data_IF_476018447189
#
_entry.id   IF_476018447189
#
_cell.length_a   1.000
_cell.length_b   1.000
_cell.length_c   1.000
_cell.angle_alpha   90.00
_cell.angle_beta   90.00
_cell.angle_gamma   90.00
#
_symmetry.space_group_name_H-M   'P 1'
#
loop_
_entity.id
_entity.type
_entity.pdbx_description
1 polymer ?
#
# COMPACT_ATOMS: atom_id res chain seq x y z
N UNK A 1 -31.82 -12.82 26.53
CA UNK A 1 -31.19 -13.77 26.09
C UNK A 1 -29.80 -13.49 26.61
N UNK A 2 -29.12 -14.90 27.53
CA UNK A 2 -28.35 -14.33 28.14
C UNK A 2 -26.84 -14.34 27.05
N UNK A 3 -25.93 -13.47 27.68
CA UNK A 3 -24.17 -13.60 27.21
C UNK A 3 -23.80 -15.31 27.32
N UNK A 4 -24.41 -15.71 28.02
CA UNK A 4 -23.69 -17.50 28.27
C UNK A 4 -24.07 -18.58 26.78
N UNK A 5 -25.21 -17.83 25.76
CA UNK A 5 -25.04 -18.83 24.84
C UNK A 5 -24.43 -18.03 23.81
N UNK A 6 -23.78 -17.58 23.95
CA UNK A 6 -22.33 -16.65 22.77
C UNK A 6 -21.30 -18.21 23.16
N UNK A 7 -21.34 -18.47 23.85
CA UNK A 7 -19.89 -19.40 24.41
C UNK A 7 -20.30 -20.65 24.09
N UNK A 8 -21.11 -21.23 23.31
CA UNK A 8 -21.23 -22.23 22.19
C UNK A 8 -19.73 -22.56 21.56
N UNK A 9 -18.89 -23.58 22.08
CA UNK A 9 -17.50 -24.31 21.69
C UNK A 9 -17.55 -24.28 19.93
N UNK A 10 -17.87 -22.94 19.39
CA UNK A 10 -17.14 -23.49 17.79
C UNK A 10 -15.87 -22.96 17.87
N UNK A 11 -14.62 -23.52 17.23
CA UNK A 11 -13.33 -22.93 17.59
C UNK A 11 -12.85 -22.00 17.16
N UNK A 12 -13.96 -21.27 16.80
CA UNK A 12 -13.14 -20.18 16.13
C UNK A 12 -12.99 -18.40 17.13
N UNK A 13 -11.69 -18.06 16.88
CA UNK A 13 -11.33 -16.62 17.95
C UNK A 13 -11.79 -15.30 17.10
N UNK A 14 -12.89 -15.11 16.53
CA UNK A 14 -13.10 -13.95 15.76
C UNK A 14 -14.62 -14.04 15.59
N UNK A 15 -15.56 -13.28 16.39
CA UNK A 15 -17.07 -13.61 16.32
C UNK A 15 -17.60 -12.24 16.08
N UNK A 16 -18.45 -12.03 15.02
CA UNK A 16 -19.14 -10.50 14.74
C UNK A 16 -20.68 -10.70 14.54
N UNK A 17 -21.37 -10.00 15.51
CA UNK A 17 -22.10 -10.10 16.62
C UNK A 17 -23.39 -8.84 15.09
N UNK A 18 -24.41 -9.34 14.44
CA UNK A 18 -25.40 -8.29 14.04
C UNK A 18 -26.43 -8.85 13.58
N UNK A 19 -27.84 -8.10 14.29
CA UNK A 19 -29.01 -7.96 14.23
C UNK A 19 -29.49 -9.30 14.83
N UNK A 20 -28.89 -9.95 15.84
CA UNK A 20 -28.86 -11.05 16.58
C UNK A 20 -28.68 -12.51 15.80
N UNK A 21 -27.54 -12.30 15.09
CA UNK A 21 -26.84 -13.61 13.80
C UNK A 21 -25.91 -13.34 14.49
N UNK A 22 -25.26 -14.68 14.48
CA UNK A 22 -23.23 -14.67 14.35
C UNK A 22 -22.57 -15.20 13.21
N UNK A 23 -21.69 -13.72 13.08
CA UNK A 23 -20.81 -14.04 11.54
C UNK A 23 -19.51 -14.51 12.31
N UNK A 24 -18.63 -15.11 11.23
CA UNK A 24 -17.75 -15.95 11.59
C UNK A 24 -16.84 -15.20 10.22
N UNK A 25 -15.23 -14.86 10.12
CA UNK A 25 -14.71 -14.44 8.88
C UNK A 25 -14.04 -15.89 8.14
N UNK A 26 -14.52 -15.86 6.88
CA UNK A 26 -13.88 -16.63 5.63
C UNK A 26 -13.14 -15.75 5.10
N UNK A 27 -12.16 -16.54 4.62
CA UNK A 27 -11.36 -15.70 3.19
C UNK A 27 -11.74 -16.61 2.07
N UNK A 28 -12.19 -16.06 1.14
CA UNK A 28 -12.99 -16.40 -0.10
C UNK A 28 -11.44 -16.16 -0.72
N UNK A 29 -11.79 -16.82 -2.00
CA UNK A 29 -10.63 -16.21 -3.87
C UNK A 29 -11.89 -15.62 -4.40
N UNK A 30 -11.09 -13.91 -4.53
CA UNK A 30 -12.13 -13.23 -5.01
C UNK A 30 -12.42 -13.44 -6.57
N UNK A 31 -13.20 -13.20 -7.00
CA UNK A 31 -13.71 -13.66 -8.61
C UNK A 31 -13.33 -12.10 -8.90
N UNK A 32 -12.10 -11.97 -9.56
CA UNK A 32 -11.50 -10.46 -9.70
C UNK A 32 -11.85 -10.58 -11.50
N UNK A 33 -12.09 -9.42 -12.10
CA UNK A 33 -12.28 -9.32 -13.86
C UNK A 33 -11.05 -8.74 -14.34
N UNK A 34 -10.44 -8.89 -14.85
CA UNK A 34 -8.78 -7.81 -15.51
C UNK A 34 -9.80 -6.55 -15.61
N UNK A 35 -8.97 -5.82 -14.95
CA UNK A 35 -9.59 -4.42 -15.58
C UNK A 35 -9.52 -4.46 -17.20
N UNK A 36 -9.85 -3.44 -17.97
CA UNK A 36 -9.36 -3.03 -19.15
C UNK A 36 -8.07 -2.62 -19.23
N UNK A 37 -7.15 -2.98 -19.90
CA UNK A 37 -5.59 -2.61 -19.97
C UNK A 37 -5.43 -0.95 -20.15
N UNK A 38 -5.53 -0.14 -18.96
CA UNK A 38 -5.51 1.25 -18.52
C UNK A 38 -4.09 1.69 -19.35
N UNK A 39 -4.29 2.73 -19.95
CA UNK A 39 -3.27 3.91 -20.09
C UNK A 39 -2.04 4.76 -19.08
N UNK A 40 -1.50 5.05 -19.16
CA UNK A 40 -0.72 5.48 -18.13
C UNK A 40 -1.45 5.98 -16.71
N UNK A 41 -1.64 5.79 -15.83
CA UNK A 41 -2.25 5.75 -14.70
C UNK A 41 -1.84 7.03 -14.21
N UNK A 42 -0.52 7.54 -14.01
CA UNK A 42 -0.15 8.37 -13.39
C UNK A 42 0.35 10.46 -14.23
N UNK A 43 -0.20 11.38 -13.66
CA UNK A 43 -0.01 12.49 -14.96
C UNK A 43 1.31 12.95 -14.35
N UNK A 44 2.67 12.96 -15.79
CA UNK A 44 3.52 13.68 -15.59
C UNK A 44 3.88 15.20 -14.39
N UNK A 45 2.47 15.62 -14.27
CA UNK A 45 2.55 16.93 -14.34
C UNK A 45 2.43 17.05 -12.43
N UNK A 46 1.88 15.56 -12.18
CA UNK A 46 1.28 15.62 -10.58
C UNK A 46 2.94 15.09 -9.89
N UNK A 47 2.32 15.54 -8.11
CA UNK A 47 3.24 15.10 -7.23
C UNK A 47 2.41 13.86 -6.74
N UNK A 48 2.98 13.05 -6.50
CA UNK A 48 2.43 11.53 -5.88
C UNK A 48 3.09 11.52 -4.29
N UNK A 49 2.22 11.39 -3.15
CA UNK A 49 3.20 11.21 -1.62
C UNK A 49 3.37 9.64 -1.49
N UNK A 50 4.31 9.02 -1.37
CA UNK A 50 4.67 7.97 -0.79
C UNK A 50 5.01 7.81 0.69
N UNK A 51 4.44 7.34 1.54
CA UNK A 51 4.90 7.23 3.13
C UNK A 51 5.46 5.86 3.19
N UNK A 52 6.28 5.59 4.16
CA UNK A 52 6.77 4.18 4.36
C UNK A 52 7.80 3.66 3.10
N UNK A 53 8.60 4.57 2.36
CA UNK A 53 9.29 4.14 1.16
C UNK A 53 10.48 3.14 1.54
N UNK A 54 10.63 2.53 2.60
CA UNK A 54 12.18 1.59 2.94
C UNK A 54 11.22 0.03 3.07
N UNK A 55 12.24 -0.63 2.13
CA UNK A 55 11.89 -2.00 2.26
C UNK A 55 11.22 -2.26 0.83
N UNK A 56 9.56 -2.98 0.81
CA UNK A 56 8.84 -3.06 -0.09
C UNK A 56 7.93 -2.39 -1.09
N UNK A 57 8.80 -0.82 -0.62
CA UNK A 57 7.67 0.17 -0.87
C UNK A 57 8.22 0.63 -2.17
N UNK A 58 9.89 0.39 -2.48
CA UNK A 58 10.96 1.13 -3.70
C UNK A 58 10.47 0.27 -4.80
N UNK A 59 10.27 -0.31 -5.09
CA UNK A 59 9.51 -1.06 -5.85
C UNK A 59 8.59 -0.78 -6.28
N UNK A 60 7.06 -0.02 -5.77
CA UNK A 60 6.22 0.75 -5.96
C UNK A 60 6.58 1.88 -6.71
N UNK A 61 7.48 2.55 -6.08
CA UNK A 61 7.70 3.67 -6.62
C UNK A 61 8.16 3.55 -7.90
N UNK A 62 9.20 2.40 -8.42
CA UNK A 62 9.37 1.94 -9.17
C UNK A 62 8.52 1.98 -10.49
N UNK A 63 7.62 0.89 -9.88
CA UNK A 63 6.12 0.53 -10.83
C UNK A 63 5.35 1.97 -11.40
N UNK A 64 5.26 2.93 -10.02
CA UNK A 64 4.93 4.26 -10.31
C UNK A 64 5.52 5.07 -11.58
N UNK A 65 6.56 5.24 -11.59
CA UNK A 65 7.64 5.53 -12.57
C UNK A 65 7.21 5.07 -13.51
N UNK A 66 7.56 3.57 -13.91
CA UNK A 66 6.69 3.13 -14.99
C UNK A 66 5.25 3.56 -15.91
N UNK A 67 4.95 3.66 -14.88
CA UNK A 67 3.17 4.40 -15.52
C UNK A 67 2.93 5.50 -15.79
N UNK A 68 4.22 6.56 -15.69
CA UNK A 68 4.23 7.85 -15.94
C UNK A 68 4.26 8.54 -14.93
N UNK A 69 4.56 8.62 -13.48
CA UNK A 69 4.75 9.30 -12.60
C UNK A 69 6.07 9.79 -12.35
N UNK A 70 6.32 10.95 -12.42
CA UNK A 70 7.66 11.55 -12.55
C UNK A 70 8.29 12.71 -11.32
N UNK A 71 6.82 13.29 -10.85
CA UNK A 71 7.19 13.85 -9.02
C UNK A 71 6.66 13.02 -7.91
N UNK A 72 7.29 12.39 -6.98
CA UNK A 72 7.39 11.62 -6.08
C UNK A 72 8.12 12.51 -4.76
N UNK A 73 7.23 12.58 -3.78
CA UNK A 73 7.26 13.00 -2.39
C UNK A 73 7.61 11.41 -1.39
N UNK A 74 8.49 11.20 -1.24
CA UNK A 74 9.18 10.22 -0.62
C UNK A 74 9.08 10.57 0.77
N UNK A 75 8.41 10.03 1.93
CA UNK A 75 8.04 10.49 3.41
C UNK A 75 8.20 9.66 3.78
N UNK A 76 9.29 9.45 4.82
CA UNK A 76 9.52 8.71 5.89
C UNK A 76 9.73 9.34 7.30
N UNK A 77 10.09 8.18 8.23
CA UNK A 77 10.98 8.65 9.87
C UNK A 77 12.19 9.52 9.71
N UNK A 78 12.64 9.14 8.61
CA UNK A 78 13.83 9.75 8.63
C UNK A 78 14.89 10.01 6.61
N UNK A 79 14.61 11.19 6.54
CA UNK A 79 15.09 11.88 4.98
C UNK A 79 16.41 11.65 4.38
N UNK A 80 17.09 10.35 4.63
CA UNK A 80 17.78 9.56 3.80
C UNK A 80 17.15 8.67 2.91
N UNK A 81 18.19 8.44 1.88
CA UNK A 81 17.82 7.17 0.70
C UNK A 81 18.58 6.01 1.81
N UNK A 82 17.85 4.83 1.85
CA UNK A 82 18.43 4.21 2.31
C UNK A 82 19.56 3.20 1.06
N UNK A 83 20.32 2.71 1.74
CA UNK A 83 21.97 2.18 1.04
C UNK A 83 21.83 0.89 -0.01
N UNK A 84 20.43 0.05 0.40
CA UNK A 84 19.74 -0.78 -0.42
C UNK A 84 19.23 0.14 -1.35
N UNK A 85 19.30 0.93 -2.20
CA UNK A 85 18.03 1.79 -3.07
C UNK A 85 18.90 2.41 -3.34
N UNK A 86 19.88 3.12 -2.84
CA UNK A 86 21.11 4.01 -3.09
C UNK A 86 20.68 4.20 -5.45
N UNK A 87 21.71 2.85 -5.81
CA UNK A 87 21.75 3.18 -6.76
C UNK A 87 20.41 3.01 -7.48
N UNK A 88 19.25 2.39 -7.04
CA UNK A 88 17.82 2.75 -8.06
C UNK A 88 17.79 3.80 -7.99
N UNK A 89 17.69 4.89 -6.71
CA UNK A 89 17.42 5.70 -6.65
C UNK A 89 17.77 7.05 -7.57
N UNK A 90 19.40 6.90 -7.86
CA UNK A 90 19.68 7.52 -8.80
C UNK A 90 19.77 7.45 -9.95
N UNK A 91 19.22 6.27 -10.50
CA UNK A 91 18.71 5.69 -11.94
C UNK A 91 17.62 6.59 -12.43
N UNK A 92 16.61 6.78 -11.34
CA UNK A 92 15.36 7.20 -11.44
C UNK A 92 15.33 8.60 -11.58
N UNK A 93 16.06 9.16 -11.00
CA UNK A 93 16.37 10.40 -10.92
C UNK A 93 17.25 11.02 -12.70
N UNK A 94 18.45 10.01 -12.67
CA UNK A 94 18.77 10.63 -14.11
C UNK A 94 17.99 10.00 -15.40
N UNK A 95 16.64 9.32 -15.23
CA UNK A 95 15.76 9.22 -15.98
C UNK A 95 14.13 10.17 -15.91
N UNK A 96 14.64 11.41 -15.29
CA UNK A 96 13.69 12.74 -15.27
C UNK A 96 12.46 12.56 -14.25
N UNK A 97 13.00 11.65 -13.32
CA UNK A 97 12.41 12.00 -11.77
C UNK A 97 12.78 12.58 -10.93
N UNK A 98 11.68 13.41 -10.30
CA UNK A 98 12.12 13.98 -9.42
C UNK A 98 11.88 13.57 -7.68
N UNK A 99 12.80 12.89 -7.51
CA UNK A 99 12.49 11.57 -6.35
C UNK A 99 13.01 13.15 -4.75
N UNK A 100 11.95 13.63 -3.85
CA UNK A 100 11.86 14.55 -2.95
C UNK A 100 11.77 13.46 -1.08
N UNK A 101 12.83 13.80 -1.09
CA UNK A 101 12.96 12.89 0.55
C UNK A 101 12.35 14.33 1.86
N UNK A 102 11.22 13.74 2.54
CA UNK A 102 10.88 14.63 3.40
C UNK A 102 10.93 14.00 4.80
N UNK A 103 10.98 14.38 5.88
CA UNK A 103 11.25 13.86 7.17
C UNK A 103 9.74 14.44 7.93
N UNK A 104 9.21 13.21 8.23
CA UNK A 104 7.46 13.15 8.91
C UNK A 104 7.66 12.21 10.24
N UNK A 105 7.11 12.28 11.07
CA UNK A 105 6.50 10.92 11.68
C UNK A 105 4.97 10.76 11.12
N UNK A 106 5.16 9.33 10.50
CA UNK A 106 3.92 8.94 10.21
C UNK A 106 3.12 7.41 10.71
#
# INVERSE_FOLDING_TARGET
YSVVDALHPTAEQVVAFRGGDRYVPRLRQPVISPPPIAETVFRETATYLVTGFRGIAFPFVEWMVRRGARNIALVSRSADVPSSVEARFAALEAHGCRLRLFAADT
#
